data_IF_702135510916
#
_entry.id   IF_702135510916
#
_cell.length_a   1.000
_cell.length_b   1.000
_cell.length_c   1.000
_cell.angle_alpha   90.00
_cell.angle_beta   90.00
_cell.angle_gamma   90.00
#
_symmetry.space_group_name_H-M   'P 1'
#
loop_
_entity.id
_entity.type
_entity.pdbx_description
1 polymer ?
#
# COMPACT_ATOMS: atom_id res chain seq x y z
N UNK A 1 40.06 44.11 21.33
CA UNK A 1 39.72 42.10 21.41
C UNK A 1 38.47 41.76 21.04
N UNK A 2 38.94 41.25 19.50
CA UNK A 2 37.75 41.05 18.42
C UNK A 2 37.75 39.60 18.76
N UNK A 3 36.34 39.19 19.32
CA UNK A 3 35.80 37.41 19.42
C UNK A 3 35.85 37.04 17.87
N UNK A 4 36.78 36.31 17.09
CA UNK A 4 36.71 35.39 16.71
C UNK A 4 35.60 34.59 16.85
N UNK A 5 34.42 34.30 16.10
CA UNK A 5 33.17 32.98 16.17
C UNK A 5 33.87 31.99 14.81
N UNK A 6 34.46 30.84 15.76
CA UNK A 6 34.57 29.67 14.94
C UNK A 6 33.18 28.98 14.18
N UNK A 7 33.17 28.73 12.86
CA UNK A 7 32.20 28.46 12.45
C UNK A 7 31.91 26.59 12.57
N UNK A 8 30.80 26.52 13.34
CA UNK A 8 30.68 25.27 13.88
C UNK A 8 30.52 24.35 12.81
N UNK A 9 31.91 23.34 13.04
CA UNK A 9 31.98 22.04 12.41
C UNK A 9 30.66 21.17 12.02
N UNK A 10 30.37 21.05 11.08
CA UNK A 10 29.65 20.17 10.00
C UNK A 10 30.32 18.46 10.69
N UNK A 11 29.30 18.17 11.09
CA UNK A 11 29.69 16.53 12.13
C UNK A 11 29.31 15.61 11.11
N UNK A 12 30.07 15.37 9.95
CA UNK A 12 30.41 14.14 8.88
C UNK A 12 30.13 13.12 9.23
N UNK A 13 30.65 12.76 10.72
CA UNK A 13 29.78 11.40 11.32
C UNK A 13 28.26 10.89 11.28
N UNK A 14 27.57 12.18 11.60
CA UNK A 14 26.14 12.00 11.37
C UNK A 14 25.55 12.04 9.86
N UNK A 15 26.54 12.10 8.76
CA UNK A 15 25.59 12.63 7.42
C UNK A 15 25.08 11.16 6.77
N UNK A 16 25.18 10.35 7.40
CA UNK A 16 24.62 8.90 6.92
C UNK A 16 23.72 8.80 7.88
N UNK A 17 22.79 9.29 8.68
CA UNK A 17 21.88 9.51 9.45
C UNK A 17 20.95 10.85 9.26
N UNK A 18 21.36 11.73 8.43
CA UNK A 18 20.80 12.46 8.05
C UNK A 18 19.92 12.12 6.71
N UNK A 19 18.72 12.29 6.88
CA UNK A 19 17.65 12.29 5.49
C UNK A 19 18.04 12.98 4.50
N UNK A 20 18.75 12.84 3.76
CA UNK A 20 18.74 13.51 2.41
C UNK A 20 17.34 13.81 1.94
N UNK A 21 16.97 14.96 1.77
CA UNK A 21 15.45 15.13 1.50
C UNK A 21 15.37 14.72 0.04
N UNK A 22 14.54 13.67 0.05
CA UNK A 22 14.26 12.90 -1.35
C UNK A 22 13.09 12.90 -1.74
N UNK A 23 12.62 14.21 -3.00
CA UNK A 23 11.16 14.61 -3.02
C UNK A 23 10.03 13.63 -3.20
N UNK A 24 10.90 12.21 -3.91
CA UNK A 24 9.80 11.42 -4.19
C UNK A 24 9.89 10.33 -2.85
N UNK A 25 10.50 10.85 -1.72
CA UNK A 25 9.52 9.93 -0.76
C UNK A 25 8.73 10.39 0.38
N UNK A 26 7.53 9.79 0.43
CA UNK A 26 6.40 10.88 0.59
C UNK A 26 5.90 9.28 2.24
N UNK A 27 5.04 10.33 2.97
CA UNK A 27 4.80 9.47 4.10
C UNK A 27 3.13 8.86 3.77
N UNK A 28 3.40 7.56 3.95
CA UNK A 28 1.83 6.91 3.80
C UNK A 28 0.66 7.42 4.46
N UNK A 29 -0.37 7.93 3.71
CA UNK A 29 -1.74 8.42 4.50
C UNK A 29 -3.01 7.38 4.12
N UNK A 30 -3.84 7.67 4.87
CA UNK A 30 -5.47 6.78 4.57
C UNK A 30 -6.46 7.82 3.15
N UNK A 31 -5.97 6.34 2.15
CA UNK A 31 -7.13 6.62 1.21
C UNK A 31 -8.85 6.83 1.38
N UNK A 32 -9.90 7.70 1.50
CA UNK A 32 -10.45 7.38 0.72
C UNK A 32 -11.17 6.26 0.51
N UNK A 33 -10.67 6.27 -1.65
CA UNK A 33 -10.97 5.56 -2.17
C UNK A 33 -10.24 4.22 -2.00
N UNK A 34 -11.18 3.09 -1.79
CA UNK A 34 -11.51 1.69 -2.19
C UNK A 34 -10.72 0.80 -3.05
N UNK A 35 -10.25 1.39 -4.32
CA UNK A 35 -9.53 1.43 -5.31
C UNK A 35 -8.44 0.71 -4.98
N UNK A 36 -7.88 -0.44 -5.09
CA UNK A 36 -6.55 -1.31 -5.05
C UNK A 36 -5.52 -1.06 -6.50
N UNK A 37 -5.43 -0.22 -7.42
CA UNK A 37 -4.35 0.28 -8.01
C UNK A 37 -4.26 1.20 -8.47
N UNK A 38 -4.97 2.44 -7.08
CA UNK A 38 -5.13 3.97 -7.35
C UNK A 38 -4.46 4.24 -6.21
N UNK A 39 -3.41 5.27 -6.45
CA UNK A 39 -2.65 6.25 -5.62
C UNK A 39 -3.20 7.45 -5.42
N UNK A 40 -2.96 8.67 -4.58
CA UNK A 40 -3.49 9.97 -4.50
C UNK A 40 -2.40 11.03 -3.91
N UNK A 41 -2.37 11.92 -4.76
CA UNK A 41 -0.92 12.99 -4.50
C UNK A 41 -1.58 13.81 -4.86
N UNK A 42 -0.82 15.40 -3.89
CA UNK A 42 -1.57 16.48 -4.58
C UNK A 42 -0.83 17.02 -5.61
N UNK A 43 -1.38 18.17 -6.01
CA UNK A 43 -1.00 18.51 -7.59
C UNK A 43 0.36 19.32 -7.87
N UNK A 44 0.78 19.89 -6.38
CA UNK A 44 2.25 20.37 -6.08
C UNK A 44 3.08 19.08 -5.86
N UNK A 45 2.92 18.14 -5.56
CA UNK A 45 3.87 17.04 -5.73
C UNK A 45 3.75 16.13 -6.99
N UNK A 46 2.85 15.96 -7.47
CA UNK A 46 2.79 15.37 -9.32
C UNK A 46 3.99 16.07 -9.69
N UNK A 47 3.57 17.47 -9.84
CA UNK A 47 4.52 18.76 -10.75
C UNK A 47 5.64 18.43 -10.34
N UNK A 48 6.25 18.57 -8.97
CA UNK A 48 7.60 18.85 -9.03
C UNK A 48 8.27 17.03 -9.02
N UNK A 49 7.35 15.83 -9.12
CA UNK A 49 7.86 15.10 -9.88
C UNK A 49 8.13 14.23 -11.05
N UNK A 50 7.26 15.49 -11.89
CA UNK A 50 6.71 15.38 -13.04
C UNK A 50 5.91 14.30 -13.82
N UNK A 51 4.83 13.81 -12.70
CA UNK A 51 3.84 12.66 -12.72
C UNK A 51 2.36 13.70 -13.57
N UNK A 52 1.91 12.93 -14.43
CA UNK A 52 0.59 13.46 -14.37
C UNK A 52 -0.55 12.25 -14.55
N UNK A 53 -1.71 13.33 -14.20
CA UNK A 53 -2.63 12.29 -14.25
C UNK A 53 -3.19 11.13 -14.87
N UNK A 54 -3.36 9.62 -13.97
CA UNK A 54 -3.47 8.51 -14.65
C UNK A 54 -1.64 8.06 -15.05
N UNK A 55 -0.92 8.90 -14.78
CA UNK A 55 0.30 7.89 -14.93
C UNK A 55 0.66 6.65 -14.11
N UNK A 56 1.42 5.61 -14.38
CA UNK A 56 1.71 4.42 -14.10
C UNK A 56 3.11 4.37 -12.97
N UNK A 57 3.10 4.57 -11.83
CA UNK A 57 4.18 4.63 -10.60
C UNK A 57 4.55 2.70 -10.28
N UNK A 58 5.26 3.16 -9.72
CA UNK A 58 6.55 2.25 -9.13
C UNK A 58 6.56 2.65 -7.65
N UNK A 59 5.71 2.15 -6.67
CA UNK A 59 6.01 2.50 -4.98
C UNK A 59 7.01 1.64 -4.68
N UNK A 60 7.44 1.75 -3.77
CA UNK A 60 8.69 1.07 -3.16
C UNK A 60 8.30 1.05 -1.74
N UNK A 61 8.13 -0.01 -1.12
CA UNK A 61 8.07 -0.06 0.44
C UNK A 61 9.22 -1.04 1.72
N UNK A 62 8.64 -1.30 2.29
CA UNK A 62 9.59 -2.09 3.17
C UNK A 62 9.93 -3.47 2.27
N UNK A 63 11.31 -4.21 2.63
CA UNK A 63 11.68 -5.68 2.41
C UNK A 63 12.06 -5.86 0.79
N UNK A 64 12.05 -4.98 0.20
CA UNK A 64 12.18 -4.85 -1.31
C UNK A 64 10.79 -4.93 -1.88
N UNK A 65 10.13 -4.81 -1.32
CA UNK A 65 8.26 -5.08 -1.65
C UNK A 65 8.22 -3.78 -2.48
N UNK A 66 7.83 -4.02 -3.88
CA UNK A 66 7.29 -3.10 -4.41
C UNK A 66 5.88 -3.35 -5.46
N UNK A 67 4.65 -2.55 -5.97
CA UNK A 67 4.18 -2.92 -6.44
C UNK A 67 3.66 -1.77 -7.60
N UNK A 68 3.03 -1.85 -8.58
CA UNK A 68 2.65 -0.97 -9.82
C UNK A 68 1.05 -0.20 -9.02
N UNK A 69 0.77 1.23 -9.46
CA UNK A 69 -0.20 2.25 -9.28
C UNK A 69 -0.14 2.98 -10.08
N UNK A 70 -1.96 3.29 -10.50
CA UNK A 70 -2.45 4.38 -11.05
C UNK A 70 -2.13 5.73 -10.16
N UNK A 71 -1.47 6.94 -10.59
CA UNK A 71 -1.44 8.07 -9.47
C UNK A 71 -2.73 9.03 -10.09
N UNK A 72 -3.40 9.46 -9.19
CA UNK A 72 -4.81 10.49 -9.41
C UNK A 72 -4.42 11.80 -8.57
N UNK A 73 -4.87 12.50 -8.88
CA UNK A 73 -4.63 13.54 -7.82
C UNK A 73 -5.57 13.93 -6.98
N UNK A 74 -5.10 14.46 -5.95
CA UNK A 74 -6.60 14.90 -4.83
C UNK A 74 -5.61 16.07 -4.36
N UNK A 75 -6.72 17.45 -4.00
CA UNK A 75 -6.99 18.62 -3.29
C UNK A 75 -6.44 18.51 -2.09
N UNK A 76 -7.09 17.62 -1.55
CA UNK A 76 -7.15 17.07 -0.03
C UNK A 76 -5.70 16.26 0.61
N UNK A 77 -5.02 15.83 -0.33
CA UNK A 77 -3.84 15.33 0.31
C UNK A 77 -2.62 16.42 0.30
N UNK A 78 -1.67 16.74 1.63
CA UNK A 78 -0.79 17.28 1.98
C UNK A 78 0.08 16.94 1.26
N UNK A 79 1.24 17.37 0.57
CA UNK A 79 2.38 17.47 -0.59
C UNK A 79 3.19 16.57 0.25
N UNK A 80 3.44 16.22 1.23
CA UNK A 80 4.53 15.24 1.75
C UNK A 80 3.99 14.05 1.79
N UNK A 81 2.86 13.55 1.23
CA UNK A 81 1.53 12.42 1.72
C UNK A 81 1.43 11.45 0.61
N UNK A 82 1.31 10.31 0.73
CA UNK A 82 0.74 9.84 -0.52
C UNK A 82 -0.50 8.79 0.18
N UNK A 83 -1.75 9.14 -0.55
CA UNK A 83 -2.69 8.20 -0.18
C UNK A 83 -3.08 7.24 -0.78
N UNK A 84 -3.10 6.10 0.19
CA UNK A 84 -3.33 4.50 -0.61
C UNK A 84 -4.20 3.73 0.22
N UNK A 85 -4.84 2.48 -0.01
CA UNK A 85 -5.71 1.77 0.55
C UNK A 85 -4.65 0.85 1.39
N UNK A 86 -5.46 -0.43 2.21
CA UNK A 86 -5.07 -1.13 3.02
C UNK A 86 -4.45 -2.27 2.10
N UNK A 87 -4.71 -2.68 0.77
CA UNK A 87 -4.40 -3.45 0.07
C UNK A 87 -3.01 -3.61 -0.16
N UNK A 88 -2.38 -2.13 -1.03
CA UNK A 88 -1.20 -1.31 -1.18
C UNK A 88 -0.48 -1.40 0.00
N UNK A 89 -0.92 -0.98 1.17
CA UNK A 89 -0.11 -0.64 2.16
C UNK A 89 0.60 -2.27 2.60
N UNK A 90 -0.42 -3.18 2.31
CA UNK A 90 -0.07 -5.09 2.71
C UNK A 90 0.73 -5.29 1.71
N UNK A 91 0.66 -4.71 0.62
CA UNK A 91 1.58 -5.37 -0.23
C UNK A 91 3.06 -5.01 0.00
N UNK A 92 3.34 -3.63 0.30
CA UNK A 92 4.78 -2.86 0.48
C UNK A 92 5.44 -3.03 1.69
N UNK A 93 4.09 -3.89 2.61
CA UNK A 93 4.99 -4.08 4.03
C UNK A 93 4.45 -2.74 5.05
N UNK A 94 4.05 -1.81 4.76
CA UNK A 94 4.30 -0.28 5.49
C UNK A 94 3.02 -0.39 6.05
N UNK A 95 3.04 1.05 7.39
CA UNK A 95 1.92 0.98 8.03
C UNK A 95 1.55 2.39 7.96
N UNK A 96 0.66 3.15 7.99
CA UNK A 96 0.46 4.59 8.16
C UNK A 96 1.25 5.09 8.90
N UNK A 97 2.11 6.24 8.05
CA UNK A 97 3.00 7.33 8.76
C UNK A 97 4.50 6.51 8.61
N UNK A 98 4.42 5.63 7.86
CA UNK A 98 5.57 4.88 7.33
C UNK A 98 6.02 5.84 6.20
N UNK A 99 7.15 5.49 5.68
CA UNK A 99 7.77 6.15 4.43
C UNK A 99 8.07 5.38 3.17
N UNK A 100 7.35 5.95 1.79
CA UNK A 100 7.29 5.27 0.83
C UNK A 100 8.21 5.54 -0.47
N UNK A 101 8.88 5.30 -1.16
CA UNK A 101 9.60 5.80 -2.43
C UNK A 101 8.62 5.88 -4.03
N UNK A 102 8.39 6.56 -4.48
CA UNK A 102 7.71 6.56 -5.63
C UNK A 102 8.41 6.97 -6.51
N UNK A 103 8.24 6.23 -7.86
CA UNK A 103 8.62 6.60 -9.17
C UNK A 103 7.90 6.23 -10.55
N UNK A 104 7.86 6.86 -11.36
CA UNK A 104 7.63 6.99 -12.52
C UNK A 104 7.79 5.52 -13.33
N UNK A 105 6.98 5.07 -14.07
CA UNK A 105 6.97 3.83 -14.77
C UNK A 105 6.13 3.55 -15.78
N UNK A 106 6.85 4.76 -16.86
CA UNK A 106 5.96 4.50 -18.25
C UNK A 106 6.31 3.16 -19.15
N UNK A 107 7.39 1.94 -18.87
CA UNK A 107 7.62 1.00 -19.48
C UNK A 107 6.69 -0.26 -18.84
N UNK A 108 5.60 0.16 -18.41
CA UNK A 108 4.78 -1.08 -17.93
C UNK A 108 3.81 -1.64 -19.53
N UNK A 109 4.04 -2.51 -19.73
CA UNK A 109 3.54 -3.32 -21.34
C UNK A 109 1.83 -3.92 -20.45
N UNK A 110 0.71 -4.09 -21.81
CA UNK A 110 -0.15 -5.14 -21.61
C UNK A 110 0.16 -6.53 -21.35
N UNK A 111 -0.41 -7.27 -20.09
CA UNK A 111 0.33 -8.76 -20.00
C UNK A 111 -0.52 -9.64 -21.49
N UNK A 112 0.15 -10.98 -21.26
CA UNK A 112 -0.64 -11.69 -22.08
C UNK A 112 -1.14 -12.59 -21.46
N UNK A 113 -0.43 -13.00 -20.11
CA UNK A 113 -1.19 -13.87 -18.77
C UNK A 113 -0.45 -13.53 -17.70
N UNK A 114 -1.45 -13.53 -16.80
CA UNK A 114 -0.84 -13.32 -15.65
C UNK A 114 -1.55 -15.36 -14.77
N UNK A 115 -0.82 -15.51 -13.70
CA UNK A 115 -1.09 -16.38 -12.85
C UNK A 115 -1.37 -16.12 -11.75
N UNK A 116 -3.02 -15.94 -11.00
CA UNK A 116 -3.29 -15.42 -9.66
C UNK A 116 -3.79 -17.11 -8.88
N UNK A 117 -3.61 -17.03 -8.09
CA UNK A 117 -3.77 -18.01 -6.42
C UNK A 117 -4.90 -17.73 -5.58
N UNK A 118 -5.77 -18.37 -5.18
CA UNK A 118 -6.45 -17.72 -3.90
C UNK A 118 -5.82 -18.16 -3.02
N UNK A 119 -5.98 -17.45 -1.78
CA UNK A 119 -5.67 -18.11 -0.23
C UNK A 119 -6.05 -18.67 0.04
N UNK A 120 -5.94 -19.83 0.78
CA UNK A 120 -6.89 -21.05 1.17
C UNK A 120 -8.01 -20.53 2.34
N UNK A 121 -7.66 -19.85 3.38
CA UNK A 121 -7.98 -19.24 4.63
C UNK A 121 -9.83 -18.50 3.94
N UNK A 122 -9.77 -17.96 2.87
CA UNK A 122 -10.57 -17.48 2.06
C UNK A 122 -11.90 -17.84 1.11
N UNK A 123 -11.38 -18.65 0.38
CA UNK A 123 -12.08 -20.10 -0.42
C UNK A 123 -12.30 -21.37 0.43
N UNK A 124 -12.41 -21.51 1.86
CA UNK A 124 -13.07 -22.42 2.19
C UNK A 124 -14.67 -22.26 2.63
N UNK A 125 -15.01 -23.16 1.89
CA UNK A 125 -16.48 -23.44 1.50
C UNK A 125 -17.33 -22.76 0.84
N UNK A 126 -16.51 -22.20 -0.09
CA UNK A 126 -16.48 -21.80 -1.81
C UNK A 126 -16.95 -22.72 -2.92
N UNK A 127 -17.94 -23.02 -2.97
CA UNK A 127 -18.48 -23.49 -4.53
C UNK A 127 -18.71 -22.81 -5.49
N UNK A 128 -17.81 -22.79 -6.77
CA UNK A 128 -18.35 -22.14 -7.97
C UNK A 128 -17.10 -21.83 -9.27
N UNK A 129 -16.94 -21.37 -9.59
CA UNK A 129 -15.96 -20.76 -10.80
C UNK A 129 -15.15 -19.16 -9.90
N UNK A 130 -14.06 -19.32 -9.59
CA UNK A 130 -13.56 -17.79 -9.05
C UNK A 130 -13.19 -17.09 -10.45
N UNK A 131 -12.90 -17.60 -11.28
CA UNK A 131 -12.46 -16.57 -12.57
C UNK A 131 -13.71 -15.83 -12.90
N UNK A 132 -15.00 -16.09 -13.50
CA UNK A 132 -16.15 -15.63 -13.35
C UNK A 132 -16.87 -14.53 -12.52
N UNK A 133 -16.76 -15.18 -11.26
CA UNK A 133 -17.42 -14.21 -10.43
C UNK A 133 -16.66 -13.62 -9.10
N UNK A 134 -15.68 -13.57 -9.62
CA UNK A 134 -14.45 -12.55 -8.90
C UNK A 134 -13.69 -11.96 -9.93
N UNK A 135 -12.85 -12.82 -10.53
CA UNK A 135 -11.47 -11.92 -11.45
C UNK A 135 -11.98 -11.49 -12.45
N UNK A 136 -13.44 -11.82 -13.42
CA UNK A 136 -13.66 -11.06 -14.65
C UNK A 136 -14.12 -9.80 -14.16
N UNK A 137 -15.05 -9.89 -13.39
CA UNK A 137 -15.83 -8.65 -12.76
C UNK A 137 -14.41 -7.68 -12.29
N UNK A 138 -13.77 -7.87 -11.61
CA UNK A 138 -12.78 -7.19 -11.11
C UNK A 138 -11.84 -6.52 -12.20
N UNK A 139 -11.62 -7.60 -13.08
CA UNK A 139 -10.60 -7.13 -14.43
C UNK A 139 -11.06 -6.84 -15.84
N UNK A 140 -12.45 -6.71 -15.67
CA UNK A 140 -12.95 -6.29 -16.75
C UNK A 140 -12.86 -4.44 -16.71
N UNK A 141 -12.65 -4.35 -18.16
CA UNK A 141 -12.41 -3.17 -18.54
C UNK A 141 -11.73 -1.55 -17.88
N UNK A 142 -11.32 -2.52 -16.38
CA UNK A 142 -10.28 -1.91 -15.54
C UNK A 142 -8.88 -1.52 -16.01
N UNK A 143 -8.17 -1.91 -16.69
CA UNK A 143 -6.58 -1.27 -17.26
C UNK A 143 -6.15 -1.78 -15.71
N UNK A 144 -5.90 -2.76 -14.78
CA UNK A 144 -5.37 -2.29 -13.43
C UNK A 144 -4.07 -3.08 -13.74
N UNK A 145 -3.18 -2.19 -12.96
CA UNK A 145 -1.55 -2.57 -13.11
C UNK A 145 -1.34 -3.59 -12.33
N UNK A 146 -0.47 -4.84 -12.21
CA UNK A 146 -0.24 -5.66 -11.30
C UNK A 146 1.16 -5.87 -11.30
N UNK A 147 1.78 -6.09 -9.94
CA UNK A 147 3.01 -6.85 -9.69
C UNK A 147 2.73 -8.24 -9.36
N UNK A 148 4.02 -9.31 -9.67
CA UNK A 148 4.38 -10.40 -9.36
C UNK A 148 4.43 -10.79 -7.69
N UNK A 149 3.96 -11.13 -7.44
CA UNK A 149 3.55 -11.28 -5.82
C UNK A 149 2.33 -10.52 -5.10
N UNK A 150 2.31 -9.36 -5.61
CA UNK A 150 0.72 -8.73 -5.12
C UNK A 150 -0.07 -9.43 -4.46
N UNK A 151 -1.14 -9.10 -3.50
CA UNK A 151 -2.20 -9.59 -2.44
C UNK A 151 -2.99 -8.44 -2.76
N UNK A 152 -4.28 -9.11 -3.08
CA UNK A 152 -5.44 -8.52 -3.79
C UNK A 152 -6.76 -9.02 -2.97
N UNK A 153 -8.06 -8.17 -2.68
CA UNK A 153 -8.74 -8.33 -2.00
C UNK A 153 -10.04 -7.83 -3.69
N UNK A 154 -11.01 -9.16 -3.54
CA UNK A 154 -12.25 -9.33 -4.59
C UNK A 154 -13.27 -9.66 -3.62
N UNK A 155 -14.37 -8.32 -4.00
CA UNK A 155 -15.56 -8.64 -3.74
C UNK A 155 -16.53 -9.25 -4.51
N UNK A 156 -17.36 -10.63 -4.81
CA UNK A 156 -18.34 -11.27 -5.36
C UNK A 156 -19.32 -11.54 -4.50
N UNK A 157 -20.44 -11.16 -4.88
CA UNK A 157 -21.29 -11.11 -4.27
C UNK A 157 -21.81 -10.91 -2.94
N UNK A 158 -21.83 -11.64 -2.09
CA UNK A 158 -21.63 -11.37 -0.32
C UNK A 158 -20.24 -12.17 0.53
N UNK A 159 -19.27 -12.51 -0.37
CA UNK A 159 -17.93 -13.08 0.17
C UNK A 159 -17.08 -12.25 -0.67
N UNK A 160 -15.74 -12.09 0.12
CA UNK A 160 -14.64 -11.92 -0.61
C UNK A 160 -13.42 -12.73 -0.52
N UNK A 161 -12.70 -12.47 -1.73
CA UNK A 161 -11.42 -13.52 -2.08
C UNK A 161 -10.44 -12.79 -2.02
N UNK A 162 -9.19 -13.40 -1.12
CA UNK A 162 -8.09 -12.65 -1.48
C UNK A 162 -7.46 -13.40 -2.29
N UNK A 163 -6.57 -13.06 -3.69
CA UNK A 163 -5.60 -13.49 -4.51
C UNK A 163 -4.30 -13.01 -4.49
N UNK A 164 -3.23 -14.26 -4.69
CA UNK A 164 -2.19 -13.47 -5.13
C UNK A 164 -1.31 -13.60 -6.48
N UNK A 165 -1.29 -12.99 -6.86
CA UNK A 165 -0.03 -12.85 -8.38
C UNK A 165 1.13 -13.76 -8.03
N UNK A 166 0.89 -14.76 -8.50
CA UNK A 166 2.13 -15.80 -8.27
C UNK A 166 3.22 -14.95 -9.79
N UNK A 167 2.75 -15.17 -11.11
CA UNK A 167 3.54 -14.63 -12.38
C UNK A 167 2.54 -13.77 -13.32
N UNK A 168 3.71 -12.90 -14.07
CA UNK A 168 3.50 -12.09 -14.91
C UNK A 168 3.71 -12.36 -15.74
N UNK A 169 3.38 -12.26 -17.29
CA UNK A 169 4.01 -11.93 -18.40
C UNK A 169 3.52 -10.84 -19.28
N UNK A 170 4.49 -9.84 -19.46
CA UNK A 170 5.84 -9.29 -19.00
C UNK A 170 6.33 -9.82 -17.31
N UNK A 171 7.25 -9.94 -16.85
CA UNK A 171 7.63 -9.63 -15.48
C UNK A 171 8.17 -8.31 -15.06
N UNK A 172 8.44 -7.91 -14.17
CA UNK A 172 7.81 -8.38 -12.76
C UNK A 172 6.41 -7.55 -12.92
N UNK A 173 5.91 -6.58 -13.93
CA UNK A 173 4.83 -6.22 -13.37
C UNK A 173 3.92 -6.27 -14.99
N UNK A 174 2.73 -5.98 -15.29
CA UNK A 174 2.02 -5.62 -16.35
C UNK A 174 0.86 -5.01 -16.20
N UNK A 175 -0.10 -4.39 -17.69
CA UNK A 175 -1.31 -4.08 -17.24
C UNK A 175 -2.25 -4.80 -17.87
N UNK A 176 -3.15 -5.29 -16.69
CA UNK A 176 -4.41 -6.30 -17.38
C UNK A 176 -5.23 -5.86 -18.27
N UNK A 177 -4.60 -6.64 -19.29
CA UNK A 177 -5.79 -6.15 -21.13
C UNK A 177 -7.22 -6.87 -20.80
N UNK A 178 -8.39 -6.35 -21.43
CA UNK A 178 -9.20 -7.33 -22.04
C UNK A 178 -8.79 -8.42 -22.49
N UNK A 179 -7.50 -8.92 -22.85
CA UNK A 179 -6.54 -9.45 -24.15
C UNK A 179 -5.81 -10.78 -23.29
N UNK A 180 -5.28 -9.84 -21.86
CA UNK A 180 -4.79 -10.77 -20.72
C UNK A 180 -5.40 -11.98 -21.08
N UNK A 181 -4.62 -13.05 -20.64
CA UNK A 181 -5.04 -14.72 -20.69
C UNK A 181 -5.02 -14.74 -18.81
N UNK A 182 -5.83 -14.78 -17.56
CA UNK A 182 -5.87 -14.97 -16.46
C UNK A 182 -5.97 -16.50 -16.28
N UNK A 183 -4.87 -17.12 -15.74
CA UNK A 183 -4.70 -18.14 -15.21
C UNK A 183 -5.17 -18.57 -13.86
N UNK A 184 -6.10 -19.37 -13.22
CA UNK A 184 -6.09 -19.47 -11.61
C UNK A 184 -6.44 -20.62 -11.59
N UNK A 185 -5.52 -21.43 -12.08
CA UNK A 185 -5.54 -23.17 -11.99
C UNK A 185 -4.58 -23.50 -10.90
N UNK A 186 -4.37 -24.16 -9.87
CA UNK A 186 -3.36 -24.30 -9.09
C UNK A 186 -4.09 -24.56 -7.42
N UNK A 187 -3.02 -25.22 -6.63
CA UNK A 187 -3.73 -25.07 -5.00
C UNK A 187 -3.15 -24.06 -4.67
N UNK A 188 -4.47 -23.68 -3.58
CA UNK A 188 -4.53 -22.16 -2.96
C UNK A 188 -3.06 -22.09 -1.84
N UNK A 189 -2.84 -20.84 -1.98
CA UNK A 189 -1.58 -20.35 -1.07
C UNK A 189 -2.11 -20.53 0.09
N UNK A 190 -1.23 -21.19 1.23
CA UNK A 190 -1.13 -20.57 2.72
C UNK A 190 -0.63 -19.22 2.75
N UNK A 191 -1.72 -18.79 4.04
CA UNK A 191 -1.25 -17.26 4.19
C UNK A 191 0.05 -17.06 5.07
N UNK A 192 0.88 -16.42 4.37
CA UNK A 192 2.11 -15.79 4.92
C UNK A 192 1.77 -14.69 6.01
N UNK A 193 1.90 -15.86 7.53
CA UNK A 193 1.55 -14.69 8.35
C UNK A 193 2.75 -13.52 8.54
N UNK A 194 2.29 -12.50 8.44
CA UNK A 194 3.45 -11.90 8.86
C UNK A 194 3.46 -11.06 10.02
N UNK A 195 4.48 -10.82 10.81
CA UNK A 195 4.40 -10.65 12.49
C UNK A 195 4.07 -9.25 12.30
N UNK A 196 4.25 -8.38 11.22
CA UNK A 196 3.66 -6.91 11.82
C UNK A 196 2.10 -6.84 11.63
N UNK A 197 1.33 -7.72 11.15
CA UNK A 197 0.26 -7.45 11.58
C UNK A 197 -0.47 -7.68 12.71
N UNK A 198 -0.09 -9.03 13.68
CA UNK A 198 0.01 -8.82 15.05
C UNK A 198 0.04 -8.07 16.05
N UNK A 199 0.57 -6.62 15.86
CA UNK A 199 0.75 -5.36 16.74
C UNK A 199 -0.29 -4.87 16.16
N UNK A 200 -1.26 -4.49 15.47
CA UNK A 200 -2.48 -3.70 15.35
C UNK A 200 -3.40 -3.71 15.93
N UNK A 201 -3.71 -5.19 16.68
CA UNK A 201 -5.21 -5.78 16.86
C UNK A 201 -5.35 -5.91 18.55
N UNK A 202 -4.26 -5.58 19.01
CA UNK A 202 -4.12 -5.72 20.17
C UNK A 202 -4.91 -4.72 20.97
N UNK A 203 -6.45 -4.94 21.15
CA UNK A 203 -7.46 -4.39 21.72
C UNK A 203 -6.39 -3.22 23.22
N UNK A 204 -6.58 -2.04 22.81
CA UNK A 204 -6.45 -0.94 24.20
C UNK A 204 -7.12 -1.68 25.01
N UNK A 205 -6.89 -1.42 26.34
CA UNK A 205 -8.03 -2.00 27.36
C UNK A 205 -8.81 -1.01 27.61
N UNK A 206 -10.17 -0.51 27.91
CA UNK A 206 -11.14 0.47 28.02
C UNK A 206 -10.30 1.04 29.46
N UNK A 207 -10.21 2.81 29.14
CA UNK A 207 -9.62 3.67 29.67
C UNK A 207 -10.63 3.43 31.20
N UNK A 208 -10.83 2.97 32.09
CA UNK A 208 -11.71 2.99 33.31
C UNK A 208 -11.63 4.41 33.67
N UNK A 209 -12.75 5.27 33.97
CA UNK A 209 -12.81 6.73 34.23
C UNK A 209 -11.94 6.85 35.52
N UNK A 210 -11.59 8.36 36.14
CA UNK A 210 -11.10 8.52 37.44
C UNK A 210 -12.29 8.57 38.41
N UNK A 211 -13.04 7.72 38.91
CA UNK A 211 -14.11 8.15 40.02
C UNK A 211 -13.51 8.84 40.90
N UNK A 212 -13.32 9.94 41.52
CA UNK A 212 -13.15 11.34 42.18
C UNK A 212 -13.50 10.14 43.74
N UNK A 213 -12.31 10.15 44.11
CA UNK A 213 -12.29 9.80 45.75
C UNK A 213 -12.62 10.84 46.46
N UNK A 214 -13.75 11.24 46.96
CA UNK A 214 -14.19 12.24 47.76
C UNK A 214 -13.81 11.82 48.85
N UNK A 215 -13.03 12.88 50.05
CA UNK A 215 -12.41 12.99 51.21
C UNK A 215 -13.79 13.28 51.93
N UNK A 216 -13.79 11.68 53.03
CA UNK A 216 -14.80 11.90 54.56
C UNK A 216 -13.51 11.71 55.39
N UNK A 217 -13.01 13.17 55.75
CA UNK A 217 -12.53 13.22 57.06
C UNK A 217 -13.47 14.16 57.77
N UNK A 218 -13.86 13.06 59.31
CA UNK A 218 -13.99 13.68 60.18
C UNK A 218 -15.65 14.39 61.04
N UNK A 219 -15.71 13.71 62.10
CA UNK A 219 -16.84 14.59 63.02
C UNK A 219 -18.29 14.16 62.86
N UNK A 220 -19.09 13.61 63.76
CA UNK A 220 -18.97 13.18 65.22
C UNK A 220 -19.27 12.08 65.64
#
# INVERSE_FOLDING_TARGET
MVSSGHPKAEDYSTAILKQKVRPNRLIVDEAINEDNSIVCLSQAKMEQLQLFRGDTVVLRGRKRRQTVCIVLTDESCADERVRMNRVIRNNLRVRLGDVTSIHACPDVKYGKRIHVLPIDDTIEGLTGNLFEVFLKPYFLEAYRPVHKGDIFLVRGGMRAVEFKVVETDPTPHCIVAPDTIIHCEGEAIKREVCPCVLRADAELPPLGHPTYFLLDLGLD
#
